data_IF_544852241812
#
_entry.id   IF_544852241812
#
_cell.length_a   1.000
_cell.length_b   1.000
_cell.length_c   1.000
_cell.angle_alpha   90.00
_cell.angle_beta   90.00
_cell.angle_gamma   90.00
#
_symmetry.space_group_name_H-M   'P 1'
#
loop_
_entity.id
_entity.type
_entity.pdbx_description
1 polymer ?
#
# COMPACT_ATOMS: atom_id res chain seq x y z
N UNK A 1 5.45 20.89 3.55
CA UNK A 1 5.00 19.29 4.28
C UNK A 1 6.52 18.89 3.26
N UNK A 2 7.63 18.95 4.32
CA UNK A 2 8.96 18.46 3.33
C UNK A 2 9.59 17.13 3.99
N UNK A 3 9.68 15.97 3.14
CA UNK A 3 10.30 14.52 3.30
C UNK A 3 10.49 14.18 4.83
N UNK A 4 9.87 13.76 5.67
CA UNK A 4 9.88 13.03 6.78
C UNK A 4 10.86 11.94 6.50
N UNK A 5 10.82 11.19 6.00
CA UNK A 5 11.92 9.80 5.31
C UNK A 5 13.04 10.09 5.08
N UNK A 6 13.26 11.36 4.30
CA UNK A 6 14.90 11.90 4.01
C UNK A 6 15.45 12.37 4.94
N UNK A 7 14.62 12.74 6.18
CA UNK A 7 15.72 13.63 7.27
C UNK A 7 15.67 12.16 8.42
N UNK A 8 14.91 10.92 8.11
CA UNK A 8 15.39 9.90 9.35
C UNK A 8 16.48 8.89 8.42
N UNK A 9 16.39 8.82 7.70
CA UNK A 9 18.00 8.23 6.85
C UNK A 9 18.47 9.26 6.90
N UNK A 10 18.86 10.66 6.62
CA UNK A 10 19.97 11.25 6.94
C UNK A 10 20.48 10.89 8.38
N UNK A 11 19.79 11.14 9.23
CA UNK A 11 19.83 11.08 10.55
C UNK A 11 20.47 10.01 10.99
N UNK A 12 20.20 8.39 10.33
CA UNK A 12 20.37 7.24 10.59
C UNK A 12 21.76 7.40 9.98
N UNK A 13 22.15 7.70 8.81
CA UNK A 13 23.56 7.84 7.99
C UNK A 13 24.59 8.37 9.05
N UNK A 14 24.44 9.96 9.63
CA UNK A 14 24.95 10.52 10.40
C UNK A 14 25.84 9.53 11.95
N UNK A 15 24.84 8.72 12.28
CA UNK A 15 25.03 7.97 13.52
C UNK A 15 25.65 6.80 12.79
N UNK A 16 25.96 6.26 11.44
CA UNK A 16 26.27 4.99 11.63
C UNK A 16 27.61 5.70 11.08
N UNK A 17 28.27 7.27 10.41
CA UNK A 17 29.31 7.23 10.25
C UNK A 17 29.57 7.71 11.52
N UNK A 18 29.08 8.46 12.70
CA UNK A 18 30.02 8.59 14.28
C UNK A 18 30.04 7.06 14.75
N UNK A 19 29.51 6.37 14.67
CA UNK A 19 29.67 4.89 15.34
C UNK A 19 30.68 4.20 14.98
N UNK A 20 31.14 3.30 15.77
CA UNK A 20 31.88 2.45 15.98
C UNK A 20 31.17 1.39 14.86
N UNK A 21 31.73 0.13 14.55
CA UNK A 21 31.15 -0.79 13.44
C UNK A 21 30.44 -1.56 14.26
N UNK A 22 30.49 -1.91 15.42
CA UNK A 22 29.16 -2.30 16.42
C UNK A 22 28.49 -2.10 16.51
N UNK A 23 28.54 -0.27 16.44
CA UNK A 23 26.95 0.15 17.09
C UNK A 23 26.38 1.21 15.16
N UNK A 24 26.39 0.48 14.38
CA UNK A 24 25.87 0.55 13.02
C UNK A 24 24.91 -0.05 12.82
N UNK A 25 24.00 0.88 12.33
CA UNK A 25 22.87 0.29 11.97
C UNK A 25 22.73 -0.38 10.72
N UNK A 26 22.75 -1.88 10.82
CA UNK A 26 22.85 -2.84 9.47
C UNK A 26 21.31 -3.66 9.11
N UNK A 27 20.20 -3.48 9.74
CA UNK A 27 19.44 -4.18 9.75
C UNK A 27 18.19 -3.33 9.53
N UNK A 28 17.14 -3.87 9.13
CA UNK A 28 15.33 -2.84 9.28
C UNK A 28 15.19 -2.67 9.88
N UNK A 29 15.45 -3.62 11.63
CA UNK A 29 15.21 -3.61 12.71
C UNK A 29 15.74 -2.80 13.51
N UNK A 30 17.29 -2.87 13.14
CA UNK A 30 17.98 -1.89 14.18
C UNK A 30 17.59 -0.22 13.50
N UNK A 31 16.96 -0.28 12.41
CA UNK A 31 16.97 0.58 11.60
C UNK A 31 15.80 1.61 12.33
N UNK A 32 14.42 0.28 12.57
CA UNK A 32 13.62 0.64 13.02
C UNK A 32 13.88 1.81 14.90
N UNK A 33 14.30 0.20 15.55
CA UNK A 33 14.79 1.01 17.25
C UNK A 33 15.06 2.13 17.03
N UNK A 34 16.42 2.46 16.50
CA UNK A 34 17.09 3.64 16.36
C UNK A 34 16.14 4.91 16.22
N UNK A 35 14.85 4.51 15.10
CA UNK A 35 14.42 5.77 14.96
C UNK A 35 13.48 5.99 15.93
N UNK A 36 12.98 4.87 16.55
CA UNK A 36 11.91 4.48 17.66
C UNK A 36 12.39 5.12 19.03
N UNK A 37 13.83 5.05 19.40
CA UNK A 37 14.55 5.05 20.27
C UNK A 37 14.84 7.04 20.14
N UNK A 38 15.44 7.60 19.46
CA UNK A 38 15.76 8.65 19.05
C UNK A 38 15.05 9.78 18.11
N UNK A 39 14.01 9.53 17.79
CA UNK A 39 13.07 10.40 17.07
C UNK A 39 11.33 10.18 17.65
N UNK A 40 11.47 10.74 18.63
CA UNK A 40 10.16 10.85 19.60
C UNK A 40 8.83 11.59 19.00
N UNK A 41 9.08 12.57 18.39
CA UNK A 41 8.05 13.42 17.26
C UNK A 41 7.59 12.31 16.02
N UNK A 42 8.66 11.73 15.95
CA UNK A 42 7.96 10.51 14.33
C UNK A 42 7.43 9.52 14.94
N UNK A 43 6.25 8.84 14.87
CA UNK A 43 5.77 8.03 15.10
C UNK A 43 6.02 6.30 13.80
N UNK A 44 7.02 5.90 14.62
CA UNK A 44 7.48 4.59 13.72
C UNK A 44 6.43 3.42 13.86
N UNK A 45 6.33 2.39 12.91
CA UNK A 45 5.42 1.33 13.22
C UNK A 45 6.48 -0.01 12.46
N UNK A 46 6.53 -0.66 13.03
CA UNK A 46 7.33 -2.07 12.68
C UNK A 46 6.25 -2.93 12.54
N UNK A 47 6.17 -4.10 11.39
CA UNK A 47 5.20 -4.93 10.76
C UNK A 47 6.33 -5.83 10.44
N UNK A 48 5.86 -7.19 11.50
CA UNK A 48 6.57 -8.32 11.05
C UNK A 48 6.19 -9.00 10.00
N UNK A 49 7.21 -9.60 9.55
CA UNK A 49 6.57 -11.03 8.20
C UNK A 49 5.06 -11.94 9.02
N UNK A 50 5.49 -12.28 10.08
CA UNK A 50 4.24 -12.80 10.51
C UNK A 50 2.67 -11.78 10.60
N UNK A 51 2.97 -10.90 11.20
CA UNK A 51 1.54 -9.95 11.07
C UNK A 51 1.30 -9.55 9.30
N UNK A 52 2.32 -9.71 8.57
CA UNK A 52 1.99 -9.28 6.97
C UNK A 52 1.12 -10.71 6.41
N UNK A 53 1.82 -11.86 6.64
CA UNK A 53 1.01 -13.25 6.87
C UNK A 53 -0.65 -13.23 7.20
N UNK A 54 -0.76 -12.55 8.49
CA UNK A 54 -1.67 -13.08 9.10
C UNK A 54 -2.41 -11.81 8.44
N UNK A 55 -2.53 -10.94 8.09
CA UNK A 55 -3.20 -9.33 7.87
C UNK A 55 -3.58 -9.89 6.14
N UNK A 56 -2.29 -10.61 5.13
CA UNK A 56 -3.22 -10.91 3.96
C UNK A 56 -4.44 -12.08 4.09
N UNK A 57 -4.04 -13.19 5.03
CA UNK A 57 -5.26 -14.07 5.53
C UNK A 57 -6.76 -13.35 5.84
N UNK A 58 -6.36 -12.29 6.80
CA UNK A 58 -7.69 -11.75 6.76
C UNK A 58 -8.17 -11.13 5.77
N UNK A 59 -7.24 -10.22 4.58
CA UNK A 59 -7.92 -9.66 3.61
C UNK A 59 -8.79 -10.59 3.18
N UNK A 60 -7.76 -11.72 2.15
CA UNK A 60 -8.45 -12.86 1.57
C UNK A 60 -9.83 -13.00 1.90
N UNK A 61 -9.78 -13.45 3.64
CA UNK A 61 -11.39 -14.11 3.73
C UNK A 61 -12.40 -12.68 3.29
N UNK A 62 -11.88 -11.67 4.01
CA UNK A 62 -12.86 -10.36 3.80
C UNK A 62 -12.88 -9.97 2.17
N UNK A 63 -12.30 -10.54 1.40
CA UNK A 63 -12.88 -10.04 0.07
C UNK A 63 -13.57 -10.94 -0.46
N UNK A 64 -13.23 -12.52 -0.39
CA UNK A 64 -14.17 -13.10 -0.49
C UNK A 64 -15.28 -13.59 -0.10
N UNK A 65 -15.63 -12.85 1.21
CA UNK A 65 -17.18 -12.82 2.20
C UNK A 65 -17.49 -12.13 1.87
N UNK A 66 -17.14 -10.59 1.63
CA UNK A 66 -17.88 -9.13 1.56
C UNK A 66 -19.14 -9.13 1.06
N UNK A 67 -20.27 -9.25 1.24
CA UNK A 67 -20.91 -9.05 0.54
C UNK A 67 -21.19 -7.70 -0.58
N UNK A 68 -21.27 -7.35 -1.63
CA UNK A 68 -21.06 -6.62 -2.50
C UNK A 68 -22.40 -5.76 -2.34
N UNK A 69 -22.17 -4.49 -2.04
CA UNK A 69 -23.28 -3.33 -1.73
C UNK A 69 -24.63 -3.58 -2.82
N UNK A 70 -25.37 -3.83 -2.73
CA UNK A 70 -26.42 -3.81 -4.21
C UNK A 70 -26.12 -2.89 -4.41
N UNK A 71 -25.78 -2.71 -5.81
CA UNK A 71 -25.88 -1.63 -7.14
C UNK A 71 -24.69 -0.46 -6.77
N UNK A 72 -23.38 -0.81 -5.82
CA UNK A 72 -22.33 -0.34 -6.02
C UNK A 72 -21.71 -1.00 -7.44
N UNK A 73 -21.71 -0.33 -8.94
CA UNK A 73 -21.00 -0.93 -10.04
C UNK A 73 -19.69 -1.16 -9.84
N UNK A 74 -19.52 -3.14 -10.03
CA UNK A 74 -18.45 -2.98 -10.39
C UNK A 74 -17.21 -3.20 -10.85
N UNK A 75 -17.61 -1.74 -11.88
CA UNK A 75 -17.19 -1.31 -13.01
C UNK A 75 -16.19 -0.61 -12.66
N UNK A 76 -15.01 -0.79 -12.77
CA UNK A 76 -13.59 -0.45 -12.70
C UNK A 76 -13.22 0.46 -13.84
N UNK A 77 -13.33 0.16 -15.39
CA UNK A 77 -12.84 0.50 -16.61
C UNK A 77 -14.34 0.84 -17.42
N UNK A 78 -14.12 1.39 -18.29
CA UNK A 78 -15.12 2.39 -19.06
C UNK A 78 -14.93 2.60 -19.97
N UNK A 79 -15.15 2.34 -21.43
CA UNK A 79 -14.12 2.47 -22.30
C UNK A 79 -15.62 2.67 -23.66
N UNK A 80 -15.70 4.19 -23.96
CA UNK A 80 -16.29 4.37 -24.92
C UNK A 80 -16.20 3.94 -26.42
N UNK A 81 -17.55 2.81 -26.68
CA UNK A 81 -16.68 2.18 -27.83
C UNK A 81 -17.89 2.83 -29.42
N UNK A 82 -19.11 3.29 -29.19
CA UNK A 82 -19.47 4.63 -30.12
C UNK A 82 -20.44 5.46 -28.86
N UNK A 83 -21.25 6.25 -30.21
CA UNK A 83 -22.50 7.48 -29.08
C UNK A 83 -23.60 6.11 -28.21
N UNK A 84 -23.47 5.40 -28.26
CA UNK A 84 -24.82 4.71 -27.76
C UNK A 84 -24.17 3.26 -26.78
N UNK A 85 -23.00 3.11 -27.18
CA UNK A 85 -22.37 1.75 -26.16
C UNK A 85 -20.88 2.11 -25.93
N UNK A 86 -20.33 1.62 -24.20
CA UNK A 86 -19.49 1.55 -23.89
C UNK A 86 -19.29 -0.28 -23.39
N UNK A 87 -17.52 -0.37 -23.69
CA UNK A 87 -17.71 -1.17 -22.90
C UNK A 87 -16.86 -1.21 -21.85
N UNK A 88 -17.51 -2.13 -20.98
CA UNK A 88 -17.19 -1.82 -18.89
C UNK A 88 -16.28 -3.26 -18.53
N UNK A 89 -15.41 -2.93 -17.61
CA UNK A 89 -14.70 -4.00 -17.14
C UNK A 89 -14.59 -4.02 -15.42
N UNK A 90 -14.78 -5.08 -14.82
CA UNK A 90 -14.53 -5.38 -13.76
C UNK A 90 -13.35 -4.62 -13.21
N UNK A 91 -12.41 -5.21 -13.82
CA UNK A 91 -10.91 -4.43 -13.45
C UNK A 91 -10.17 -4.12 -14.39
N UNK A 92 -9.37 -2.74 -14.61
CA UNK A 92 -9.03 -2.49 -15.56
C UNK A 92 -7.71 -3.52 -16.58
N UNK A 93 -7.42 -4.90 -15.85
CA UNK A 93 -6.73 -5.76 -16.45
C UNK A 93 -7.25 -7.18 -16.67
N UNK A 94 -8.96 -7.09 -16.59
CA UNK A 94 -9.61 -8.19 -17.06
C UNK A 94 -9.84 -7.99 -18.50
N UNK A 95 -9.46 -9.70 -18.57
CA UNK A 95 -9.92 -10.15 -19.97
C UNK A 95 -11.50 -9.83 -20.40
N UNK A 96 -12.08 -10.06 -19.80
CA UNK A 96 -13.73 -10.05 -19.56
C UNK A 96 -14.11 -8.64 -19.82
N UNK A 97 -14.96 -8.61 -20.93
CA UNK A 97 -15.32 -7.03 -20.97
C UNK A 97 -17.58 -7.59 -21.05
N UNK A 98 -18.20 -6.53 -20.71
CA UNK A 98 -19.71 -6.82 -21.19
C UNK A 98 -19.90 -5.11 -21.97
N UNK A 99 -20.15 -5.03 -22.75
CA UNK A 99 -20.56 -4.16 -23.90
C UNK A 99 -22.67 -3.40 -22.99
N UNK A 100 -22.28 -2.68 -22.95
CA UNK A 100 -23.72 -1.65 -21.98
C UNK A 100 -23.78 -0.27 -23.04
N UNK A 101 -25.42 -0.47 -23.33
CA UNK A 101 -26.00 0.53 -24.03
C UNK A 101 -26.10 1.62 -23.09
N UNK A 102 -25.51 2.65 -23.68
CA UNK A 102 -25.48 4.56 -22.69
C UNK A 102 -26.76 4.75 -23.45
N UNK A 103 -27.87 5.01 -23.21
CA UNK A 103 -28.91 5.98 -23.49
C UNK A 103 -28.90 7.18 -22.84
N UNK A 104 -28.51 8.06 -23.51
CA UNK A 104 -27.72 9.84 -23.30
C UNK A 104 -29.05 10.22 -23.03
#
# INVERSE_FOLDING_TARGET
MRRTGGTIKRKVMRHCIRSSPDQQVTTPLEFYEYVFREMKSIRAIWVSDAEVQKHKKKLKKRFDTVKTIKDTRMNHSFTPINNNSMEVRMTSFDKDCKVVKVNL
#
